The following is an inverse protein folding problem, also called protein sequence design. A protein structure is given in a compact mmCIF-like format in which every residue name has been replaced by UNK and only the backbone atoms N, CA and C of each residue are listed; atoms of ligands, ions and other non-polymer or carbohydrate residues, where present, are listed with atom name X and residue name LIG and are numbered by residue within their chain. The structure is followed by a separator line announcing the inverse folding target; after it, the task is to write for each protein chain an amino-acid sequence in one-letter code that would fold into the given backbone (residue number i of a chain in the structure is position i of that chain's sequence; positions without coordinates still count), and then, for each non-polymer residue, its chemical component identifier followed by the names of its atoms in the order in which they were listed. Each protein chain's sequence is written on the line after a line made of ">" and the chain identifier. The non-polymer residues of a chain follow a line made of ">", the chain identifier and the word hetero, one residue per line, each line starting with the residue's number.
data_IF_950959789482
#
_entry.id   IF_950959789482
#
_cell.length_a   1.000
_cell.length_b   1.000
_cell.length_c   1.000
_cell.angle_alpha   90.00
_cell.angle_beta   90.00
_cell.angle_gamma   90.00
#
_symmetry.space_group_name_H-M   'P 1'
#
loop_
_entity.id
_entity.type
_entity.pdbx_description
1 polymer ?
#
# COMPACT_ATOMS: atom_id res chain seq x y z
N UNK A 1 71.32 12.13 -5.71
CA UNK A 1 70.20 11.58 -4.77
C UNK A 1 68.90 11.72 -5.00
N UNK A 2 68.16 10.96 -5.89
CA UNK A 2 66.94 11.71 -6.58
C UNK A 2 65.36 11.52 -5.64
N UNK A 3 65.27 12.24 -5.29
CA UNK A 3 64.16 13.35 -4.74
C UNK A 3 63.08 13.33 -5.78
N UNK A 4 62.39 12.39 -6.04
CA UNK A 4 61.16 12.42 -6.75
C UNK A 4 60.52 10.90 -7.19
N UNK A 5 59.69 10.68 -6.25
CA UNK A 5 58.23 9.08 -6.84
C UNK A 5 57.94 9.42 -5.18
N UNK A 6 56.64 10.68 -4.92
CA UNK A 6 56.16 10.89 -3.59
C UNK A 6 54.32 11.63 -3.29
N UNK A 7 53.91 11.38 -5.15
CA UNK A 7 52.72 12.35 -4.97
C UNK A 7 52.30 12.05 -6.44
N UNK A 8 51.52 10.82 -6.67
CA UNK A 8 50.36 10.72 -7.07
C UNK A 8 49.43 9.61 -6.66
N UNK A 9 49.11 9.54 -5.32
CA UNK A 9 47.34 9.04 -6.37
C UNK A 9 46.55 9.49 -4.88
N UNK A 10 46.80 11.40 -4.10
CA UNK A 10 45.58 11.50 -3.65
C UNK A 10 44.66 11.84 -4.32
N UNK A 11 45.15 13.02 -5.35
CA UNK A 11 44.22 13.66 -6.11
C UNK A 11 43.35 12.94 -6.88
N UNK A 12 43.52 11.46 -6.93
CA UNK A 12 42.48 10.43 -8.04
C UNK A 12 41.38 9.98 -6.72
N UNK A 13 41.63 9.88 -6.08
CA UNK A 13 40.19 9.93 -4.33
C UNK A 13 39.68 10.88 -4.49
N UNK A 14 40.41 11.91 -4.20
CA UNK A 14 39.66 13.27 -4.03
C UNK A 14 38.46 14.10 -5.28
N UNK A 15 39.17 13.79 -6.25
CA UNK A 15 38.43 13.60 -7.48
C UNK A 15 36.87 13.13 -7.47
N UNK A 16 37.24 11.72 -7.41
CA UNK A 16 36.42 10.55 -7.37
C UNK A 16 34.67 11.00 -6.49
N UNK A 17 35.85 11.43 -4.87
CA UNK A 17 34.51 11.80 -3.98
C UNK A 17 34.13 13.04 -4.06
N UNK A 18 34.66 14.12 -5.11
CA UNK A 18 33.94 15.14 -5.34
C UNK A 18 33.17 15.15 -6.50
N UNK A 19 33.33 14.54 -7.37
CA UNK A 19 31.97 14.08 -8.30
C UNK A 19 31.05 13.17 -7.97
N UNK A 20 30.38 12.65 -6.85
CA UNK A 20 29.52 11.99 -6.27
C UNK A 20 28.81 12.90 -5.59
N UNK A 21 29.59 14.37 -5.14
CA UNK A 21 29.03 15.27 -4.01
C UNK A 21 28.16 16.54 -4.90
N UNK A 22 27.58 16.25 -6.04
CA UNK A 22 26.90 16.82 -6.46
C UNK A 22 25.84 16.76 -7.99
N UNK A 23 25.69 15.39 -8.14
CA UNK A 23 24.14 15.43 -9.04
C UNK A 23 23.12 14.78 -8.00
N UNK A 24 22.04 16.19 -7.53
CA UNK A 24 21.21 15.62 -6.94
C UNK A 24 19.93 16.25 -7.97
N UNK A 25 20.21 15.98 -9.40
CA UNK A 25 19.25 16.35 -10.37
C UNK A 25 17.65 15.27 -9.79
N UNK A 26 17.81 14.30 -9.15
CA UNK A 26 16.48 13.03 -8.34
C UNK A 26 15.59 14.79 -7.90
N UNK A 27 16.68 15.47 -6.69
CA UNK A 27 16.21 16.20 -5.72
C UNK A 27 14.96 17.43 -6.96
N UNK A 28 15.30 17.46 -7.78
CA UNK A 28 14.25 18.84 -8.69
C UNK A 28 12.88 17.79 -8.86
N UNK A 29 13.05 16.55 -9.31
CA UNK A 29 12.04 15.68 -9.50
C UNK A 29 11.18 15.48 -8.70
N UNK A 30 11.54 14.89 -7.40
CA UNK A 30 10.59 15.55 -6.39
C UNK A 30 10.15 16.49 -5.96
N UNK A 31 10.90 17.43 -5.88
CA UNK A 31 10.46 18.94 -4.98
C UNK A 31 9.45 19.14 -6.43
N UNK A 32 9.32 18.81 -7.69
CA UNK A 32 8.37 18.78 -8.56
C UNK A 32 7.15 17.85 -7.96
N UNK A 33 7.19 16.54 -7.35
CA UNK A 33 6.16 16.13 -7.09
C UNK A 33 5.45 16.32 -5.92
N UNK A 34 5.75 16.83 -5.02
CA UNK A 34 5.37 17.54 -3.68
C UNK A 34 4.53 18.90 -4.15
N UNK A 35 5.00 19.19 -5.41
CA UNK A 35 4.13 20.76 -5.37
C UNK A 35 3.14 20.40 -6.83
N UNK A 36 2.93 19.67 -7.01
CA UNK A 36 1.87 19.14 -8.10
C UNK A 36 0.63 18.34 -8.10
N UNK A 37 -0.45 18.39 -8.01
CA UNK A 37 -1.70 17.71 -6.89
C UNK A 37 -2.56 17.15 -8.14
N UNK A 38 -1.33 17.07 -9.45
CA UNK A 38 -1.63 16.24 -10.28
C UNK A 38 -1.22 14.42 -10.51
N UNK A 39 0.15 14.62 -9.54
CA UNK A 39 0.35 13.45 -9.59
C UNK A 39 1.06 12.96 -8.01
N UNK A 40 -0.04 12.54 -7.40
CA UNK A 40 -0.35 12.24 -5.61
C UNK A 40 0.15 10.70 -5.61
N UNK A 41 0.05 9.97 -6.37
CA UNK A 41 0.65 8.56 -6.99
C UNK A 41 1.95 8.78 -8.00
N UNK A 42 2.51 7.41 -7.70
CA UNK A 42 3.62 7.00 -9.03
C UNK A 42 3.71 5.39 -8.75
N UNK A 43 3.27 4.56 -9.82
CA UNK A 43 3.99 2.94 -9.67
C UNK A 43 3.69 2.03 -8.41
N UNK A 44 2.65 2.78 -7.80
CA UNK A 44 2.04 1.90 -7.40
C UNK A 44 0.91 1.13 -7.27
N UNK A 45 -0.05 -0.07 -7.00
CA UNK A 45 -1.23 -0.54 -7.73
C UNK A 45 -2.27 0.15 -7.23
N UNK A 46 -3.15 0.16 -7.86
CA UNK A 46 -4.77 0.80 -7.91
C UNK A 46 -4.83 -0.06 -6.18
N UNK A 47 -5.65 0.96 -5.87
CA UNK A 47 -6.61 0.92 -4.46
C UNK A 47 -7.31 -0.58 -4.56
N UNK A 48 -7.31 -1.80 -3.88
CA UNK A 48 -8.13 -3.12 -4.14
C UNK A 48 -8.50 -4.08 -3.08
N UNK A 49 -9.50 -4.46 -2.66
CA UNK A 49 -10.01 -5.36 -1.98
C UNK A 49 -9.10 -6.03 -1.25
N UNK A 50 -8.97 -6.14 0.52
CA UNK A 50 -7.05 -6.31 0.63
C UNK A 50 -7.62 -7.68 1.52
N UNK A 51 -6.46 -8.82 1.03
CA UNK A 51 -6.78 -9.96 1.64
C UNK A 51 -4.85 -10.45 2.18
N UNK A 52 -4.16 -10.51 3.43
CA UNK A 52 -3.26 -11.08 3.61
C UNK A 52 -2.74 -12.18 2.91
N UNK A 53 -1.82 -12.40 1.89
CA UNK A 53 -1.44 -13.55 1.47
C UNK A 53 -0.54 -14.28 2.50
N UNK A 54 -0.88 -15.67 2.25
CA UNK A 54 0.07 -16.82 3.55
C UNK A 54 1.89 -16.75 2.69
N UNK A 55 2.22 -15.91 1.96
CA UNK A 55 3.24 -16.07 1.75
C UNK A 55 3.59 -14.12 2.20
N UNK A 56 3.92 -14.07 3.05
CA UNK A 56 4.24 -12.74 3.86
C UNK A 56 5.41 -13.15 5.10
N UNK A 57 5.58 -11.61 4.87
CA UNK A 57 6.58 -11.44 6.01
C UNK A 57 6.73 -9.51 6.36
N UNK A 58 6.84 -9.21 7.89
CA UNK A 58 7.20 -8.02 8.03
C UNK A 58 8.43 -7.26 8.02
N UNK A 59 8.79 -6.84 7.24
CA UNK A 59 10.25 -5.74 7.51
C UNK A 59 9.95 -4.46 8.19
N UNK A 60 9.39 -4.50 9.53
CA UNK A 60 9.73 -3.95 10.79
C UNK A 60 11.02 -4.37 11.42
N UNK A 61 10.72 -3.05 12.40
CA UNK A 61 12.51 -3.29 13.35
C UNK A 61 13.09 -1.99 13.09
N UNK A 62 14.35 -2.32 13.39
CA UNK A 62 15.43 -1.08 13.33
C UNK A 62 15.70 -1.00 11.55
N UNK A 63 15.70 0.23 11.45
CA UNK A 63 16.10 0.56 9.90
C UNK A 63 17.47 1.59 10.15
N UNK A 64 18.29 1.21 9.00
CA UNK A 64 19.23 3.22 9.27
C UNK A 64 18.70 4.27 8.86
N UNK A 65 18.81 5.41 9.71
CA UNK A 65 17.85 6.20 9.53
C UNK A 65 18.53 7.61 9.62
N UNK A 66 18.59 8.76 8.73
CA UNK A 66 19.04 10.07 8.34
C UNK A 66 18.19 11.00 8.12
N UNK A 67 18.03 12.01 8.96
CA UNK A 67 17.00 13.40 9.37
C UNK A 67 17.97 14.36 8.75
N UNK A 68 16.75 15.45 7.94
CA UNK A 68 17.52 16.87 7.68
C UNK A 68 16.49 17.49 7.76
N UNK A 69 16.38 18.95 8.18
CA UNK A 69 15.74 20.10 8.62
C UNK A 69 14.70 20.21 6.99
N UNK A 70 15.71 19.90 5.83
CA UNK A 70 15.17 20.40 4.12
C UNK A 70 15.80 19.16 3.08
N UNK A 71 14.53 19.30 2.18
CA UNK A 71 15.23 18.61 1.10
C UNK A 71 16.46 18.25 0.41
N UNK A 72 16.85 19.64 0.77
CA UNK A 72 18.33 20.08 -0.03
C UNK A 72 19.44 19.64 0.69
N UNK A 73 19.20 19.26 2.13
CA UNK A 73 19.94 18.12 3.61
C UNK A 73 20.43 16.93 2.54
N UNK A 74 19.31 16.28 2.00
CA UNK A 74 19.33 14.80 1.62
C UNK A 74 21.09 14.89 0.50
N UNK A 75 21.45 13.67 1.33
CA UNK A 75 22.95 13.26 0.39
C UNK A 75 22.59 12.62 -1.12
N UNK A 76 23.48 13.03 -2.24
CA UNK A 76 23.27 12.24 -3.14
C UNK A 76 23.10 10.94 -3.22
N UNK A 77 22.71 10.57 -4.21
CA UNK A 77 22.74 9.40 -4.24
C UNK A 77 22.30 7.81 -3.07
N UNK A 78 21.48 8.70 -2.24
CA UNK A 78 21.54 7.78 -0.65
C UNK A 78 20.72 6.27 -0.92
N UNK A 79 19.74 6.31 -2.02
CA UNK A 79 19.24 5.17 -2.45
C UNK A 79 20.11 4.14 -3.02
N UNK A 80 21.52 4.26 -3.36
CA UNK A 80 22.36 3.22 -3.84
C UNK A 80 22.75 2.08 -3.15
N UNK A 81 22.89 1.06 -3.13
CA UNK A 81 23.26 -0.35 -2.58
C UNK A 81 24.67 0.19 -1.73
N UNK A 82 25.43 0.60 -2.78
CA UNK A 82 26.80 1.35 -1.91
C UNK A 82 27.23 2.05 -1.49
N UNK A 83 25.70 2.77 -0.66
CA UNK A 83 25.81 4.15 0.05
C UNK A 83 26.49 3.68 0.92
N UNK A 84 27.68 4.65 2.09
CA UNK A 84 27.80 4.27 2.82
C UNK A 84 27.03 5.09 4.13
N UNK A 85 26.48 4.02 4.85
CA UNK A 85 25.44 4.65 5.76
C UNK A 85 25.74 4.16 6.89
N UNK A 86 26.98 3.44 7.11
CA UNK A 86 27.13 2.93 8.46
C UNK A 86 27.68 3.97 9.83
N UNK A 87 27.16 5.57 9.36
CA UNK A 87 26.80 6.66 9.67
C UNK A 87 26.15 7.02 10.47
N UNK A 88 24.60 6.28 9.80
CA UNK A 88 23.46 6.99 10.37
C UNK A 88 22.81 6.19 11.08
N UNK A 89 21.84 7.18 11.82
CA UNK A 89 21.26 6.25 13.42
C UNK A 89 20.87 5.20 13.00
N UNK A 90 19.61 4.78 13.41
CA UNK A 90 18.86 3.55 13.58
C UNK A 90 17.58 4.40 14.16
N UNK A 91 16.94 3.78 13.72
CA UNK A 91 15.14 4.43 13.95
C UNK A 91 14.45 2.63 13.86
N UNK A 92 13.55 2.77 14.56
CA UNK A 92 12.43 1.82 14.36
C UNK A 92 11.19 2.25 13.78
N UNK A 93 10.87 0.76 12.99
CA UNK A 93 9.88 1.27 12.01
C UNK A 93 8.66 -0.60 12.28
N UNK A 94 7.37 -0.19 12.73
CA UNK A 94 6.66 1.45 12.54
C UNK A 94 7.19 2.73 13.93
N UNK A 95 7.05 3.75 13.27
CA UNK A 95 7.04 4.42 14.01
C UNK A 95 6.74 6.26 13.36
N UNK A 96 6.41 7.09 14.40
CA UNK A 96 6.69 8.69 14.07
C UNK A 96 8.05 9.08 14.91
N UNK A 97 8.80 10.02 13.48
CA UNK A 97 10.27 9.95 14.01
C UNK A 97 10.20 11.01 15.13
N UNK A 98 9.45 11.91 15.11
CA UNK A 98 9.50 12.96 16.41
C UNK A 98 8.91 12.22 17.60
N UNK A 99 8.53 10.88 17.75
CA UNK A 99 8.56 9.71 18.94
C UNK A 99 10.13 9.37 18.91
N UNK A 100 10.65 9.55 17.83
CA UNK A 100 12.36 9.28 18.48
C UNK A 100 13.05 10.04 18.10
N UNK A 101 12.93 11.16 18.78
CA UNK A 101 13.37 12.51 19.31
C UNK A 101 13.66 13.64 17.89
N UNK A 102 13.97 13.12 16.80
CA UNK A 102 13.99 13.99 15.81
C UNK A 102 12.52 15.11 15.65
N UNK A 103 13.13 16.28 15.13
CA UNK A 103 12.07 17.47 14.70
C UNK A 103 11.36 17.58 15.73
N UNK A 104 10.44 18.30 16.06
CA UNK A 104 9.51 18.96 16.78
C UNK A 104 7.99 18.19 17.31
N UNK A 105 7.36 17.40 17.95
CA UNK A 105 6.05 17.01 18.07
C UNK A 105 5.06 18.18 18.24
N UNK A 106 3.85 18.61 16.99
CA UNK A 106 3.01 19.63 16.84
C UNK A 106 1.21 18.75 16.63
N UNK A 107 1.07 19.69 17.72
CA UNK A 107 -0.62 19.73 17.35
C UNK A 107 -0.99 20.40 16.91
N UNK A 108 -1.72 20.81 15.86
CA UNK A 108 -2.54 21.60 15.30
C UNK A 108 -4.02 21.12 14.65
N UNK A 109 -5.18 21.70 15.47
CA UNK A 109 -6.61 21.29 15.01
C UNK A 109 -6.86 22.02 13.58
N UNK A 110 -6.30 22.88 13.37
CA UNK A 110 -6.82 23.78 11.93
C UNK A 110 -5.34 24.23 11.47
N UNK A 111 -5.65 24.12 10.29
CA UNK A 111 -4.94 24.66 9.41
C UNK A 111 -3.46 24.13 8.83
N UNK A 112 -2.43 24.84 8.33
CA UNK A 112 -1.55 24.00 7.83
C UNK A 112 -0.16 24.69 8.92
N UNK A 113 0.83 24.02 9.64
CA UNK A 113 1.80 24.49 10.63
C UNK A 113 2.89 25.66 9.66
N UNK A 114 2.15 25.98 8.69
CA UNK A 114 2.90 26.54 8.22
C UNK A 114 2.43 27.81 6.79
N UNK A 115 3.06 28.68 6.15
CA UNK A 115 2.68 29.77 5.13
C UNK A 115 1.81 29.10 4.31
N UNK A 116 0.44 29.44 4.15
CA UNK A 116 -0.44 28.78 3.47
C UNK A 116 -0.68 29.41 2.04
N UNK A 117 0.38 28.30 1.13
CA UNK A 117 0.19 28.69 -0.59
C UNK A 117 0.19 27.32 -1.43
N UNK A 118 -1.04 26.88 -1.38
CA UNK A 118 -1.54 25.80 -1.80
C UNK A 118 -1.50 26.35 -3.67
N UNK A 119 -0.86 24.90 -4.30
CA UNK A 119 -0.33 23.73 -3.59
C UNK A 119 0.95 23.35 -3.49
N UNK A 120 1.57 24.28 -2.96
CA UNK A 120 3.23 24.50 -2.86
C UNK A 120 3.89 23.90 -1.09
N UNK A 121 4.63 23.10 -1.06
CA UNK A 121 4.81 22.78 0.13
C UNK A 121 5.94 23.99 0.77
N UNK A 122 6.19 24.02 2.14
CA UNK A 122 7.04 25.02 2.51
C UNK A 122 8.55 24.34 1.99
N UNK A 123 9.11 25.43 1.25
CA UNK A 123 10.47 25.63 1.43
C UNK A 123 11.43 25.57 2.21
N UNK A 124 11.22 26.38 3.61
CA UNK A 124 12.40 26.92 4.55
C UNK A 124 12.47 26.03 5.66
N UNK A 125 11.44 25.07 5.22
CA UNK A 125 11.70 24.09 6.67
C UNK A 125 10.29 23.14 6.49
N UNK A 126 11.06 22.07 5.75
CA UNK A 126 10.33 20.62 5.13
C UNK A 126 11.19 19.32 5.61
N UNK A 127 10.85 18.52 7.27
CA UNK A 127 11.60 18.17 7.85
C UNK A 127 11.89 16.74 7.02
N UNK A 128 12.71 15.70 6.44
CA UNK A 128 12.64 14.93 5.80
C UNK A 128 13.65 13.89 6.12
N UNK A 129 12.82 12.98 6.41
CA UNK A 129 13.50 11.70 6.74
C UNK A 129 14.27 10.39 5.56
N UNK A 130 15.18 10.04 6.17
CA UNK A 130 15.30 8.97 5.04
C UNK A 130 15.72 7.37 5.60
N UNK A 131 15.27 6.60 5.29
CA UNK A 131 15.11 5.34 5.59
C UNK A 131 16.16 3.90 4.81
N UNK A 132 16.81 3.18 5.27
CA UNK A 132 17.25 2.30 4.50
C UNK A 132 17.49 1.33 5.39
N UNK A 133 17.01 -0.08 4.70
CA UNK A 133 17.63 -1.41 5.23
C UNK A 133 17.72 -2.66 3.79
N UNK A 134 18.34 -3.61 4.55
CA UNK A 134 18.52 -4.80 3.64
C UNK A 134 17.41 -6.02 3.59
N UNK A 135 17.00 -6.73 3.10
CA UNK A 135 16.14 -7.50 3.10
C UNK A 135 16.58 -8.53 1.86
N UNK A 136 15.76 -10.04 2.45
CA UNK A 136 16.12 -11.14 1.41
C UNK A 136 14.16 -11.56 1.04
N UNK A 137 14.41 -12.08 0.05
CA UNK A 137 12.84 -12.92 -0.47
C UNK A 137 13.05 -14.32 0.15
N UNK A 138 12.45 -14.40 0.65
CA UNK A 138 12.50 -16.48 1.31
C UNK A 138 12.26 -17.43 0.11
N UNK A 139 13.54 -18.14 0.02
CA UNK A 139 13.38 -19.19 -0.82
C UNK A 139 12.56 -19.80 -1.22
N UNK A 140 11.82 -20.09 -0.07
CA UNK A 140 10.58 -20.79 -0.31
C UNK A 140 9.53 -20.38 -1.14
N UNK A 141 9.89 -18.76 -1.63
CA UNK A 141 8.62 -18.33 -2.49
C UNK A 141 9.16 -18.38 -3.97
N UNK A 142 7.78 -19.13 -4.94
CA UNK A 142 8.78 -19.73 -6.10
C UNK A 142 9.41 -18.78 -6.82
N UNK A 143 10.30 -18.67 -8.06
CA UNK A 143 10.54 -18.05 -8.97
C UNK A 143 9.29 -17.14 -9.81
N UNK A 144 8.13 -17.94 -9.83
CA UNK A 144 7.52 -17.29 -10.83
C UNK A 144 6.59 -16.23 -10.10
N UNK A 145 6.44 -16.40 -9.17
CA UNK A 145 5.40 -15.58 -8.01
C UNK A 145 5.75 -13.98 -8.10
N UNK A 146 4.83 -13.09 -8.12
CA UNK A 146 5.48 -11.52 -7.95
C UNK A 146 5.45 -10.79 -6.54
N UNK A 147 6.23 -10.43 -6.31
CA UNK A 147 6.65 -9.85 -5.31
C UNK A 147 6.36 -8.38 -4.84
N UNK A 148 5.50 -7.75 -3.68
CA UNK A 148 5.02 -6.76 -3.63
C UNK A 148 5.86 -6.05 -2.12
N UNK A 149 6.24 -4.82 -2.03
CA UNK A 149 6.48 -4.13 -1.19
C UNK A 149 4.94 -3.09 -0.91
N UNK A 150 4.47 -3.35 0.24
CA UNK A 150 3.16 -2.47 0.93
C UNK A 150 3.55 -1.58 2.47
N UNK A 151 3.53 -0.40 1.67
CA UNK A 151 3.40 0.31 3.71
C UNK A 151 2.28 0.76 3.73
N UNK A 152 1.86 0.24 4.98
CA UNK A 152 0.04 0.24 5.47
C UNK A 152 0.02 2.20 5.50
N UNK A 153 1.01 2.51 6.46
CA UNK A 153 1.10 3.81 6.41
C UNK A 153 2.10 4.44 6.36
N UNK A 154 2.32 5.61 5.65
CA UNK A 154 3.79 6.74 5.59
C UNK A 154 2.98 8.18 5.26
N UNK A 155 3.50 9.13 6.39
CA UNK A 155 3.35 10.97 6.62
C UNK A 155 4.66 11.22 6.25
N UNK A 156 4.10 12.38 5.35
CA UNK A 156 3.29 12.58 4.15
C UNK A 156 3.70 12.04 2.96
N UNK A 157 4.46 12.34 1.96
CA UNK A 157 5.22 12.15 0.67
C UNK A 157 6.07 11.32 0.95
N UNK A 158 6.18 10.26 0.56
CA UNK A 158 6.95 8.71 0.71
C UNK A 158 7.45 8.65 -1.34
N UNK A 159 8.56 8.41 -1.16
CA UNK A 159 9.70 7.97 -2.31
C UNK A 159 10.43 6.71 -2.19
N UNK A 160 10.27 5.94 -3.09
CA UNK A 160 10.85 4.63 -2.36
C UNK A 160 11.72 3.88 -3.88
N UNK A 161 12.78 3.38 -3.07
CA UNK A 161 14.12 2.86 -3.95
C UNK A 161 14.22 1.16 -3.80
N UNK A 162 14.36 -0.35 -4.70
CA UNK A 162 14.80 -0.77 -4.37
C UNK A 162 15.82 -1.46 -5.25
N UNK A 163 17.19 -1.73 -4.74
CA UNK A 163 18.19 -1.89 -5.13
C UNK A 163 18.84 -0.58 -6.22
N UNK A 164 18.46 0.73 -5.90
CA UNK A 164 18.85 1.87 -6.51
C UNK A 164 17.80 2.42 -7.71
N UNK A 165 17.14 1.77 -7.71
CA UNK A 165 15.79 1.65 -8.92
C UNK A 165 14.90 2.44 -8.56
N UNK A 166 14.37 3.62 -8.35
CA UNK A 166 13.01 4.13 -8.59
C UNK A 166 11.90 3.36 -8.70
N UNK A 167 11.24 2.86 -7.74
CA UNK A 167 10.10 1.74 -7.49
C UNK A 167 8.60 3.06 -7.59
N UNK A 168 8.60 3.73 -6.85
CA UNK A 168 7.53 4.81 -6.81
C UNK A 168 7.48 6.00 -5.80
N UNK A 169 6.23 6.51 -5.75
CA UNK A 169 5.87 7.79 -5.27
C UNK A 169 4.43 7.54 -4.33
N UNK A 170 3.97 7.90 -3.47
CA UNK A 170 2.63 8.29 -3.07
C UNK A 170 2.88 9.00 -1.81
N UNK A 171 1.84 10.26 -1.76
CA UNK A 171 1.09 10.92 -0.95
C UNK A 171 0.21 10.80 0.34
N UNK A 172 -0.66 9.77 0.06
CA UNK A 172 -1.38 9.20 0.32
C UNK A 172 -1.28 8.65 2.11
N UNK A 173 -1.13 9.64 2.91
CA UNK A 173 -0.67 9.32 4.05
C UNK A 173 -1.76 8.12 5.22
N UNK A 174 -2.51 8.49 5.03
CA UNK A 174 -3.38 7.23 5.59
C UNK A 174 -4.21 6.12 4.85
N UNK A 175 -3.15 6.17 3.57
CA UNK A 175 -3.61 4.91 2.17
C UNK A 175 -2.56 4.16 2.83
N UNK A 176 -3.26 2.50 2.00
CA UNK A 176 -1.73 1.84 2.07
C UNK A 176 -0.64 1.90 -0.06
N UNK A 177 -0.01 2.05 0.49
CA UNK A 177 1.09 2.28 -0.72
C UNK A 177 1.39 0.61 -1.16
N UNK A 178 1.15 0.61 -2.12
CA UNK A 178 1.61 -0.69 -2.55
C UNK A 178 2.79 -1.64 -3.98
N UNK A 179 3.46 -1.72 -3.93
CA UNK A 179 4.18 -1.90 -5.56
C UNK A 179 4.35 -3.21 -6.07
N UNK A 180 4.70 -3.48 -7.18
CA UNK A 180 5.24 -4.43 -7.58
C UNK A 180 6.93 -4.47 -7.85
N UNK A 181 7.70 -5.28 -6.86
CA UNK A 181 9.18 -4.55 -7.21
C UNK A 181 10.14 -6.04 -8.06
N UNK A 182 9.03 -6.98 -8.28
CA UNK A 182 9.68 -7.83 -8.58
C UNK A 182 10.95 -7.47 -9.60
N UNK A 183 10.45 -6.72 -10.47
CA UNK A 183 11.47 -6.62 -11.76
C UNK A 183 12.63 -5.82 -11.42
N UNK A 184 12.75 -5.53 -10.17
CA UNK A 184 14.18 -4.64 -9.16
C UNK A 184 14.90 -5.47 -8.07
N UNK A 185 14.47 -6.66 -8.58
CA UNK A 185 14.74 -8.16 -7.37
C UNK A 185 16.31 -8.25 -7.77
N UNK A 186 17.34 -8.76 -6.92
CA UNK A 186 18.36 -9.86 -7.50
C UNK A 186 18.23 -10.89 -6.29
N UNK A 187 18.51 -11.70 -6.84
CA UNK A 187 19.10 -12.99 -6.09
C UNK A 187 19.87 -12.95 -4.87
N UNK A 188 20.05 -13.18 -3.59
CA UNK A 188 20.58 -13.08 -1.99
C UNK A 188 19.54 -11.79 -1.57
N UNK A 189 20.63 -10.70 -1.38
CA UNK A 189 20.53 -9.54 -0.49
C UNK A 189 20.17 -8.14 -1.33
N UNK A 190 18.66 -7.46 -1.00
CA UNK A 190 18.13 -6.35 -1.68
C UNK A 190 18.38 -5.46 -0.56
N UNK A 191 18.71 -4.34 -1.24
CA UNK A 191 18.32 -2.97 -0.63
C UNK A 191 16.96 -2.37 -0.82
N UNK A 192 16.42 -1.62 0.06
CA UNK A 192 15.25 -0.80 0.02
C UNK A 192 15.80 0.57 0.57
N UNK A 193 15.49 1.54 -0.11
CA UNK A 193 15.43 3.05 0.27
C UNK A 193 14.39 3.51 0.60
N UNK A 194 13.94 5.09 1.24
CA UNK A 194 12.70 5.13 1.32
C UNK A 194 12.67 6.42 1.85
N UNK A 195 12.65 7.42 0.93
CA UNK A 195 12.82 9.29 1.69
C UNK A 195 11.07 9.37 1.75
N UNK A 196 10.92 10.12 3.10
CA UNK A 196 9.92 10.52 3.59
C UNK A 196 9.82 12.14 3.76
N UNK A 197 8.84 13.36 3.16
CA UNK A 197 8.68 14.32 3.31
C UNK A 197 8.29 14.53 3.88
N UNK A 198 7.96 15.72 4.97
CA UNK A 198 6.44 15.81 5.98
C UNK A 198 5.65 16.23 5.67
N UNK A 199 5.93 17.41 4.56
CA UNK A 199 4.96 18.47 3.92
C UNK A 199 4.84 18.13 2.46
N UNK A 200 3.89 18.08 1.58
CA UNK A 200 3.68 18.18 0.40
C UNK A 200 2.69 18.86 0.16
N UNK A 201 1.93 19.17 -1.21
CA UNK A 201 1.00 19.66 -1.49
C UNK A 201 -0.54 18.74 -1.25
N UNK A 202 -0.09 17.66 -0.85
CA UNK A 202 -1.77 16.64 -0.47
C UNK A 202 -1.61 17.47 1.39
N UNK A 203 -0.81 18.04 1.98
CA UNK A 203 -0.56 17.77 3.12
C UNK A 203 -2.28 19.20 3.95
N UNK A 204 -2.07 19.85 2.73
CA UNK A 204 -3.49 20.51 2.92
C UNK A 204 -4.59 20.18 2.90
N UNK A 205 -4.77 19.16 2.58
CA UNK A 205 -6.07 17.90 2.32
C UNK A 205 -6.08 17.11 3.66
N UNK A 206 -4.73 17.01 3.90
CA UNK A 206 -4.88 16.03 5.33
C UNK A 206 -4.59 16.51 6.61
N UNK A 207 -4.71 17.61 6.28
CA UNK A 207 -4.68 18.57 7.67
C UNK A 207 -5.83 18.30 8.94
N UNK A 208 -6.13 17.08 9.38
CA UNK A 208 -7.40 16.48 10.57
C UNK A 208 -6.65 17.58 12.03
N UNK A 209 -7.37 17.12 12.92
CA UNK A 209 -7.23 17.38 14.72
C UNK A 209 -6.60 16.53 14.98
N UNK A 210 -5.43 16.55 14.74
CA UNK A 210 -4.37 15.79 15.48
C UNK A 210 -3.37 16.14 15.36
N UNK A 211 -2.09 15.74 15.91
CA UNK A 211 -0.70 15.33 15.96
C UNK A 211 -0.07 15.14 14.54
N UNK A 212 0.61 16.61 14.41
CA UNK A 212 1.63 16.74 13.23
C UNK A 212 3.28 15.64 13.08
N UNK A 213 2.68 14.66 13.32
CA UNK A 213 3.70 13.32 13.37
C UNK A 213 4.34 12.96 11.69
N UNK A 214 5.12 12.59 11.42
CA UNK A 214 5.28 12.11 9.93
C UNK A 214 6.66 10.92 10.11
N UNK A 215 6.77 9.99 9.24
CA UNK A 215 7.28 8.98 9.04
C UNK A 215 6.78 7.44 8.49
N UNK A 216 7.50 6.21 8.53
CA UNK A 216 6.99 5.30 8.15
C UNK A 216 5.89 4.53 9.67
N UNK A 217 5.01 5.21 9.95
CA UNK A 217 4.20 5.02 11.10
C UNK A 217 3.37 3.40 11.20
N UNK A 218 3.55 2.90 10.25
CA UNK A 218 2.72 1.75 10.19
C UNK A 218 3.49 0.42 9.68
N UNK A 219 2.52 -0.80 9.66
CA UNK A 219 3.65 -1.75 9.08
C UNK A 219 4.23 -1.98 7.71
N UNK A 220 5.19 -2.49 7.43
CA UNK A 220 5.84 -2.77 6.13
C UNK A 220 5.73 -3.88 6.06
N UNK A 221 5.33 -3.94 4.42
CA UNK A 221 4.48 -5.42 4.26
C UNK A 221 5.71 -6.45 2.83
N UNK A 222 6.61 -7.25 3.12
CA UNK A 222 6.91 -7.77 2.13
C UNK A 222 6.10 -9.50 1.26
N UNK A 223 5.66 -9.15 0.23
CA UNK A 223 4.44 -10.44 0.19
C UNK A 223 5.00 -10.99 -1.41
N UNK A 224 4.22 -12.69 -1.62
CA UNK A 224 4.32 -12.49 -2.69
C UNK A 224 2.86 -13.45 -3.51
N UNK A 225 2.96 -13.66 -4.49
CA UNK A 225 1.43 -13.68 -5.17
C UNK A 225 1.47 -14.30 -6.64
N UNK A 226 0.40 -15.56 -6.75
CA UNK A 226 0.92 -16.18 -7.98
C UNK A 226 0.85 -15.12 -9.07
N UNK A 227 1.35 -15.16 -10.35
CA UNK A 227 1.48 -14.24 -11.39
C UNK A 227 0.05 -13.82 -11.92
N UNK A 228 -0.63 -14.91 -11.63
CA UNK A 228 -2.24 -14.68 -12.38
C UNK A 228 -2.99 -14.44 -10.70
N UNK A 229 -3.64 -13.33 -10.54
CA UNK A 229 -4.40 -13.78 -9.13
C UNK A 229 -5.84 -12.73 -9.46
N UNK A 230 -6.27 -13.71 -8.14
CA UNK A 230 -7.63 -12.52 -7.78
C UNK A 230 -7.20 -11.16 -7.27
N UNK A 231 -7.42 -10.57 -7.90
CA UNK A 231 -6.27 -9.34 -7.23
C UNK A 231 -7.93 -8.04 -6.23
N UNK A 232 -8.50 -7.90 -7.00
CA UNK A 232 -10.24 -7.67 -6.28
C UNK A 232 -11.35 -7.79 -6.28
N UNK A 233 -12.21 -7.46 -5.48
CA UNK A 233 -13.89 -8.36 -5.67
C UNK A 233 -14.40 -7.37 -4.72
N UNK A 234 -15.82 -7.07 -5.39
CA UNK A 234 -16.78 -6.76 -4.30
C UNK A 234 -18.19 -7.42 -4.29
N UNK A 235 -18.77 -7.24 -3.27
CA UNK A 235 -19.53 -8.01 -2.84
C UNK A 235 -20.72 -7.26 -2.44
N UNK A 236 -22.24 -7.78 -3.46
CA UNK A 236 -23.35 -7.04 -3.27
C UNK A 236 -23.90 -8.41 -2.57
N UNK A 237 -24.82 -7.87 -1.67
CA UNK A 237 -25.96 -8.87 -0.97
C UNK A 237 -27.72 -8.10 -1.59
N UNK A 238 -28.40 -8.58 -1.94
CA UNK A 238 -29.29 -7.61 -2.05
C UNK A 238 -30.76 -8.33 -1.51
N UNK A 239 -31.43 -8.15 -0.58
CA UNK A 239 -32.77 -8.82 -0.50
C UNK A 239 -33.99 -8.51 -1.09
N UNK A 240 -34.84 -9.66 -1.61
CA UNK A 240 -35.72 -9.41 -2.06
C UNK A 240 -36.56 -8.49 -1.33
N UNK A 241 -38.10 -8.35 -2.05
CA UNK A 241 -39.09 -7.31 -1.09
C UNK A 241 -39.90 -7.48 0.17
N UNK A 242 -39.55 -8.81 0.42
CA UNK A 242 -39.72 -9.27 1.70
C UNK A 242 -38.71 -9.98 3.05
N UNK A 243 -37.44 -8.89 2.50
CA UNK A 243 -36.39 -9.55 3.14
C UNK A 243 -36.17 -11.07 3.86
N UNK A 244 -36.25 -12.03 2.77
CA UNK A 244 -36.39 -13.63 3.22
C UNK A 244 -35.51 -13.99 2.52
N UNK A 245 -35.46 -13.92 0.97
CA UNK A 245 -34.43 -14.83 0.06
C UNK A 245 -33.05 -13.25 -0.48
N UNK A 246 -31.77 -13.85 -0.33
CA UNK A 246 -31.11 -12.69 -0.93
C UNK A 246 -30.12 -13.17 -1.93
N UNK A 247 -29.78 -12.14 -2.71
CA UNK A 247 -29.27 -12.11 -4.54
C UNK A 247 -27.65 -12.03 -4.15
N UNK A 248 -27.02 -12.76 -4.15
CA UNK A 248 -25.41 -12.36 -3.83
C UNK A 248 -24.58 -12.14 -5.27
N UNK A 249 -24.35 -11.17 -5.41
CA UNK A 249 -23.26 -10.75 -6.51
C UNK A 249 -22.09 -10.53 -5.98
N UNK A 250 -20.99 -11.04 -6.92
CA UNK A 250 -19.68 -10.97 -6.87
C UNK A 250 -18.84 -10.53 -7.88
N UNK A 251 -18.61 -9.59 -7.75
CA UNK A 251 -17.17 -9.32 -9.28
C UNK A 251 -16.35 -9.38 -8.77
N UNK A 252 -15.39 -10.10 -9.57
CA UNK A 252 -14.10 -10.19 -9.41
C UNK A 252 -13.04 -9.50 -10.31
N UNK A 253 -12.56 -8.75 -9.62
CA UNK A 253 -11.20 -8.43 -11.06
C UNK A 253 -10.06 -9.66 -10.38
N UNK A 254 -9.41 -9.87 -12.11
CA UNK A 254 -8.58 -10.82 -12.28
C UNK A 254 -7.28 -10.24 -13.02
N UNK A 255 -6.31 -10.44 -12.36
CA UNK A 255 -4.86 -9.86 -12.89
C UNK A 255 -3.85 -10.70 -13.20
N UNK A 256 -3.71 -10.83 -14.61
CA UNK A 256 -2.29 -11.30 -15.23
C UNK A 256 -0.63 -10.60 -15.11
N UNK A 257 -0.04 -10.48 -14.55
CA UNK A 257 1.01 -9.47 -14.39
C UNK A 257 2.28 -10.38 -15.26
N UNK A 258 2.38 -12.10 -15.84
CA UNK A 258 2.95 -12.45 -16.86
C UNK A 258 2.30 -12.06 -18.45
N UNK A 259 1.38 -11.70 -19.12
CA UNK A 259 0.57 -11.22 -20.04
C UNK A 259 0.95 -12.41 -21.08
N UNK A 260 0.54 -13.50 -20.75
CA UNK A 260 0.74 -14.56 -21.30
C UNK A 260 -1.04 -14.95 -21.63
N UNK A 261 -0.79 -14.79 -23.20
CA UNK A 261 -2.02 -14.98 -23.87
C UNK A 261 -2.61 -15.97 -23.89
N UNK A 262 -3.80 -16.25 -24.02
CA UNK A 262 -4.77 -17.77 -23.63
C UNK A 262 -4.55 -18.85 -23.29
N UNK A 263 -4.58 -18.45 -21.75
CA UNK A 263 -5.26 -19.67 -20.55
C UNK A 263 -6.22 -19.13 -20.24
N UNK A 264 -6.93 -20.39 -20.61
CA UNK A 264 -7.80 -20.39 -19.90
C UNK A 264 -8.06 -20.88 -18.23
N UNK A 265 -9.18 -19.86 -17.41
CA UNK A 265 -9.39 -20.25 -16.04
C UNK A 265 -10.65 -20.31 -15.77
N UNK A 266 -10.80 -21.13 -14.61
CA UNK A 266 -12.21 -21.14 -13.66
C UNK A 266 -12.16 -20.11 -12.76
N UNK A 267 -13.18 -19.79 -12.06
CA UNK A 267 -13.34 -19.02 -10.93
C UNK A 267 -14.62 -19.94 -10.18
N UNK A 268 -14.26 -20.10 -9.27
CA UNK A 268 -15.41 -21.12 -8.32
C UNK A 268 -15.68 -19.86 -6.95
N UNK A 269 -16.46 -20.24 -6.16
CA UNK A 269 -17.08 -19.47 -5.34
C UNK A 269 -17.82 -20.76 -3.89
N UNK A 270 -17.46 -20.38 -2.92
CA UNK A 270 -18.58 -21.41 -1.69
C UNK A 270 -18.88 -20.10 -0.94
N UNK A 271 -19.60 -20.29 0.49
CA UNK A 271 -20.42 -19.96 1.13
C UNK A 271 -20.44 -20.38 2.27
N UNK A 272 -20.05 -20.26 3.30
CA UNK A 272 -19.73 -20.46 4.36
C UNK A 272 -20.66 -20.32 5.23
N UNK A 273 -21.58 -21.04 6.46
CA UNK A 273 -21.81 -20.28 7.80
C UNK A 273 -20.88 -20.36 9.19
N UNK A 274 -21.15 -19.46 10.02
CA UNK A 274 -20.50 -19.15 10.93
C UNK A 274 -19.82 -20.58 12.01
N UNK A 275 -20.35 -21.74 11.59
CA UNK A 275 -20.15 -23.52 11.72
C UNK A 275 -19.06 -23.85 10.51
N UNK A 276 -18.68 -23.33 9.26
CA UNK A 276 -17.59 -24.00 8.40
C UNK A 276 -18.45 -24.49 7.82
N UNK A 277 -19.89 -24.77 7.80
CA UNK A 277 -20.65 -25.94 6.69
C UNK A 277 -21.25 -24.94 5.60
N UNK A 278 -20.17 -25.37 4.60
CA UNK A 278 -20.59 -24.76 3.36
C UNK A 278 -22.13 -24.91 2.87
N UNK A 279 -22.96 -23.47 2.75
CA UNK A 279 -24.35 -23.60 2.32
C UNK A 279 -24.53 -23.45 0.59
N UNK A 280 -23.51 -22.76 -0.09
CA UNK A 280 -23.73 -23.26 -1.36
C UNK A 280 -22.22 -22.86 -2.62
N UNK A 281 -22.73 -23.20 -3.21
CA UNK A 281 -21.62 -23.83 -4.31
C UNK A 281 -21.61 -23.30 -5.26
N UNK A 282 -20.81 -21.81 -6.57
CA UNK A 282 -21.60 -21.59 -7.52
C UNK A 282 -19.86 -21.25 -8.19
N UNK A 283 -20.07 -21.32 -9.52
CA UNK A 283 -19.05 -20.66 -10.44
C UNK A 283 -19.07 -19.84 -11.67
N UNK A 284 -18.38 -18.96 -12.17
CA UNK A 284 -18.13 -18.49 -14.02
C UNK A 284 -18.19 -19.47 -14.85
N UNK A 285 -18.76 -19.28 -15.79
CA UNK A 285 -18.19 -19.74 -16.91
C UNK A 285 -16.58 -19.75 -17.20
N UNK A 286 -15.67 -20.70 -17.58
CA UNK A 286 -14.45 -21.02 -17.97
C UNK A 286 -14.39 -19.79 -18.60
N UNK A 287 -12.97 -18.73 -18.12
CA UNK A 287 -13.16 -17.93 -19.23
C UNK A 287 -11.33 -17.94 -19.48
N UNK A 288 -10.85 -16.91 -20.65
CA UNK A 288 -10.03 -16.78 -21.02
C UNK A 288 -9.22 -15.37 -20.73
N UNK A 289 -7.81 -15.56 -20.35
CA UNK A 289 -7.00 -14.60 -20.02
C UNK A 289 -6.45 -13.90 -21.20
N UNK A 290 -7.50 -12.98 -22.09
CA UNK A 290 -7.39 -12.17 -23.56
C UNK A 290 -6.40 -10.85 -23.00
N UNK A 291 -6.35 -10.53 -22.27
CA UNK A 291 -5.81 -9.16 -21.21
C UNK A 291 -4.90 -9.06 -19.89
N UNK A 292 -4.38 -8.07 -19.76
CA UNK A 292 -3.72 -7.96 -18.51
C UNK A 292 -4.90 -8.25 -17.05
N UNK A 293 -6.13 -7.76 -17.48
CA UNK A 293 -6.95 -7.72 -15.97
C UNK A 293 -8.47 -7.91 -17.22
N UNK A 294 -9.22 -8.82 -16.27
CA UNK A 294 -10.62 -8.99 -16.42
C UNK A 294 -11.47 -9.35 -15.56
N UNK A 295 -12.27 -8.70 -15.82
CA UNK A 295 -13.82 -8.69 -14.69
C UNK A 295 -14.57 -9.61 -14.89
N UNK A 296 -14.52 -10.88 -13.80
CA UNK A 296 -15.95 -11.56 -13.83
C UNK A 296 -16.78 -11.39 -12.71
N UNK A 297 -17.85 -11.70 -13.40
CA UNK A 297 -19.03 -11.66 -12.48
C UNK A 297 -19.54 -13.19 -12.20
N UNK A 298 -20.23 -13.24 -10.46
CA UNK A 298 -20.70 -14.59 -9.90
C UNK A 298 -21.68 -14.37 -9.32
N UNK A 299 -23.33 -14.92 -9.29
CA UNK A 299 -24.23 -14.56 -9.50
C UNK A 299 -24.78 -16.05 -8.49
N UNK A 300 -25.46 -16.07 -7.38
CA UNK A 300 -26.31 -16.68 -6.80
C UNK A 300 -27.63 -16.37 -5.70
N UNK A 301 -28.80 -17.25 -5.81
CA UNK A 301 -29.47 -17.26 -4.71
C UNK A 301 -29.18 -17.82 -3.51
N UNK A 302 -29.00 -17.29 -2.17
CA UNK A 302 -29.02 -17.76 -0.56
C UNK A 302 -30.62 -17.52 -0.17
N UNK A 303 -31.02 -18.65 -0.14
CA UNK A 303 -32.56 -19.12 0.91
C UNK A 303 -32.18 -18.48 2.11
N UNK A 304 -32.92 -17.88 2.47
CA UNK A 304 -33.35 -17.24 4.21
C UNK A 304 -31.91 -17.37 4.86
N UNK A 305 -30.85 -16.30 4.26
CA UNK A 305 -29.70 -16.18 5.25
C UNK A 305 -30.00 -15.30 6.19
N UNK A 306 -29.42 -15.45 7.17
CA UNK A 306 -29.33 -14.92 8.64
C UNK A 306 -28.79 -13.18 8.47
N UNK A 307 -29.60 -12.23 8.49
CA UNK A 307 -29.59 -10.90 8.34
C UNK A 307 -28.34 -10.67 9.44
N UNK A 308 -27.42 -9.55 8.50
CA UNK A 308 -26.54 -8.85 9.81
C UNK A 308 -27.23 -7.54 9.87
N UNK A 309 -27.10 -7.08 11.31
CA UNK A 309 -27.69 -5.84 11.92
C UNK A 309 -26.47 -5.53 12.95
N UNK A 310 -26.56 -4.06 13.68
CA UNK A 310 -25.22 -3.75 14.45
C UNK A 310 -24.91 -4.76 16.12
N UNK A 311 -26.19 -5.09 15.87
CA UNK A 311 -27.11 -5.70 17.45
C UNK A 311 -26.29 -7.18 17.69
N UNK A 312 -27.00 -7.91 15.50
CA UNK A 312 -26.61 -9.13 15.72
C UNK A 312 -25.69 -9.24 14.63
N UNK A 313 -24.49 -9.17 14.56
CA UNK A 313 -23.26 -8.97 13.05
C UNK A 313 -23.11 -10.13 13.04
N UNK A 314 -24.35 -11.04 12.22
CA UNK A 314 -24.60 -12.24 11.41
C UNK A 314 -23.24 -12.19 10.02
N UNK A 315 -22.17 -13.22 10.32
CA UNK A 315 -21.19 -13.13 9.38
C UNK A 315 -21.24 -14.76 8.92
N UNK A 316 -20.65 -14.99 7.17
CA UNK A 316 -20.36 -15.96 6.37
C UNK A 316 -19.25 -15.47 6.37
N UNK A 317 -18.16 -16.82 5.41
CA UNK A 317 -17.11 -16.90 4.49
C UNK A 317 -17.72 -17.42 3.60
N UNK A 318 -17.08 -15.83 2.55
CA UNK A 318 -16.84 -16.46 1.51
C UNK A 318 -15.58 -16.76 0.79
N UNK A 319 -15.29 -17.86 0.06
CA UNK A 319 -13.94 -18.21 -0.63
C UNK A 319 -14.28 -18.31 -1.70
N UNK A 320 -13.42 -17.41 -2.76
CA UNK A 320 -12.65 -17.52 -4.16
C UNK A 320 -11.69 -18.04 -4.30
N UNK A 321 -11.97 -18.83 -5.46
CA UNK A 321 -10.79 -20.46 -5.65
C UNK A 321 -10.65 -20.11 -7.23
N UNK A 322 -9.37 -19.35 -8.00
CA UNK A 322 -9.26 -19.28 -8.97
C UNK A 322 -8.26 -20.61 -9.53
N UNK A 323 -8.47 -21.02 -10.91
CA UNK A 323 -7.64 -22.15 -11.00
C UNK A 323 -7.55 -22.26 -12.68
N UNK A 324 -6.21 -22.88 -13.04
CA UNK A 324 -5.86 -23.23 -14.22
C UNK A 324 -6.72 -24.59 -15.28
N UNK A 325 -6.28 -24.02 -16.64
CA UNK A 325 -7.35 -25.19 -17.15
C UNK A 325 -6.84 -26.73 -16.52
N UNK A 326 -5.81 -27.16 -16.32
CA UNK A 326 -5.86 -28.05 -15.48
C UNK A 326 -5.82 -28.28 -14.16
N UNK A 327 -6.99 -27.87 -13.47
CA UNK A 327 -7.46 -27.82 -12.56
C UNK A 327 -6.85 -27.72 -11.38
N UNK A 328 -5.47 -26.80 -11.52
CA UNK A 328 -4.66 -26.89 -10.38
C UNK A 328 -4.82 -25.92 -9.84
N UNK A 329 -5.21 -25.05 -8.63
CA UNK A 329 -5.24 -23.88 -7.99
C UNK A 329 -4.60 -22.88 -8.06
N UNK A 330 -4.82 -21.74 -8.58
CA UNK A 330 -4.17 -20.65 -9.04
C UNK A 330 -3.55 -19.73 -7.75
N UNK A 331 -4.83 -19.40 -7.24
CA UNK A 331 -4.99 -18.33 -6.38
C UNK A 331 -6.25 -18.65 -5.36
N UNK A 332 -6.53 -18.18 -3.69
CA UNK A 332 -7.51 -18.83 -3.48
C UNK A 332 -7.69 -17.21 -2.14
N UNK A 333 -9.09 -16.68 -2.03
CA UNK A 333 -9.15 -15.90 -0.77
C UNK A 333 -10.52 -16.29 0.38
N UNK A 334 -10.44 -15.69 1.32
CA UNK A 334 -11.04 -16.30 1.99
C UNK A 334 -11.91 -14.55 2.58
N UNK A 335 -12.61 -14.25 2.67
CA UNK A 335 -13.31 -13.09 3.60
C UNK A 335 -14.91 -13.23 4.24
N UNK A 336 -15.04 -12.35 4.80
CA UNK A 336 -16.14 -12.38 5.83
C UNK A 336 -17.48 -11.37 4.97
N UNK A 337 -18.53 -11.78 5.26
CA UNK A 337 -19.72 -11.03 4.47
C UNK A 337 -21.02 -11.34 5.28
N UNK A 338 -21.92 -9.92 5.14
CA UNK A 338 -23.25 -9.93 5.93
C UNK A 338 -23.87 -10.05 5.05
N UNK A 339 -25.38 -10.36 5.64
CA UNK A 339 -26.60 -10.27 4.46
C UNK A 339 -27.11 -9.30 4.89
N UNK A 340 -27.12 -7.78 4.33
CA UNK A 340 -27.73 -6.53 4.64
C UNK A 340 -28.17 -5.88 3.47
N UNK A 341 -29.53 -5.24 3.60
CA UNK A 341 -29.85 -4.27 2.69
C UNK A 341 -30.49 -3.38 3.27
N UNK A 342 -29.46 -2.04 3.11
CA UNK A 342 -29.62 -0.21 3.32
C UNK A 342 -30.59 0.37 2.58
N UNK A 343 -31.41 1.06 2.88
CA UNK A 343 -32.31 2.00 1.74
C UNK A 343 -32.93 3.22 2.36
N UNK A 344 -32.84 4.33 1.83
CA UNK A 344 -33.20 5.53 2.20
C UNK A 344 -35.10 5.72 1.74
N UNK A 345 -36.05 5.71 2.13
CA UNK A 345 -37.47 5.74 2.08
C UNK A 345 -38.08 6.91 2.90
N UNK A 346 -38.51 7.53 1.78
CA UNK A 346 -38.78 8.90 2.43
C UNK A 346 -38.44 9.92 3.52
N UNK A 347 -36.89 9.41 3.48
CA UNK A 347 -35.74 10.65 3.93
C UNK A 347 -35.48 9.70 5.60
N UNK A 348 -35.80 8.47 6.10
CA UNK A 348 -35.59 7.64 6.61
C UNK A 348 -34.67 6.27 6.06
N UNK A 349 -33.89 6.32 7.21
CA UNK A 349 -32.24 5.13 6.72
C UNK A 349 -33.35 3.72 7.19
N UNK A 350 -33.16 2.99 6.71
CA UNK A 350 -34.02 1.32 7.07
C UNK A 350 -32.55 0.19 6.78
N UNK A 351 -32.69 -0.32 7.71
CA UNK A 351 -31.62 -1.75 7.51
C UNK A 351 -32.23 -2.96 7.26
N UNK A 352 -32.50 -3.89 6.67
CA UNK A 352 -33.56 -4.81 6.72
C UNK A 352 -34.83 -4.21 6.44
N UNK A 353 -35.41 -3.72 5.97
CA UNK A 353 -36.42 -3.03 6.35
C UNK A 353 -37.05 -2.21 7.01
N UNK A 354 -36.35 -2.42 8.31
CA UNK A 354 -36.36 -1.91 10.08
C UNK A 354 -36.19 -0.85 9.67
N UNK A 355 -36.85 0.83 9.97
CA UNK A 355 -36.00 2.16 9.95
C UNK A 355 -34.86 2.22 10.97
N UNK A 356 -34.18 2.53 10.69
CA UNK A 356 -33.06 2.47 11.59
C UNK A 356 -32.62 4.09 12.03
N UNK A 357 -32.69 4.67 13.37
CA UNK A 357 -32.54 5.96 14.31
C UNK A 357 -30.78 6.15 14.18
N UNK A 358 -30.00 7.17 13.19
CA UNK A 358 -28.87 6.88 13.51
C UNK A 358 -28.60 8.53 14.10
N UNK A 359 -28.65 8.19 15.72
CA UNK A 359 -28.21 9.22 16.24
C UNK A 359 -26.47 9.82 15.96
N UNK A 360 -26.46 10.50 14.96
CA UNK A 360 -24.99 11.25 15.10
C UNK A 360 -24.76 11.89 16.45
N UNK A 361 -24.34 11.46 17.21
CA UNK A 361 -23.14 12.12 17.93
C UNK A 361 -22.79 13.40 17.62
N UNK A 362 -23.51 14.24 17.83
CA UNK A 362 -22.86 15.86 17.72
C UNK A 362 -22.11 16.12 18.40
N UNK A 363 -20.69 15.37 17.61
CA UNK A 363 -19.38 16.29 17.90
C UNK A 363 -19.33 17.75 17.69
N UNK A 364 -20.27 18.54 18.06
CA UNK A 364 -20.34 20.07 17.91
C UNK A 364 -20.28 20.34 19.46
N UNK A 365 -20.89 19.79 20.51
CA UNK A 365 -21.20 20.06 21.66
C UNK A 365 -19.95 19.37 22.94
N UNK A 366 -19.00 19.00 22.51
CA UNK A 366 -17.89 18.18 23.10
C UNK A 366 -16.79 19.50 23.21
#
# INVERSE_FOLDING_TARGET
>A
MNLRKLFLPLCSVALCLQSYAQDKSFLKDMLWYIDNPSVFEKGQEEGHAWHMPEKSMLLNGTWKFFWCDTPEGIPAHFFNPEFPDKQWGDIKVPSNWEMQGYGDKLFRNVSAPFGVNPPHAPKEYNPTGLYRRTFKVPASWAAKDQIFLRFEKVASASFVWVNGHEVGYNEGAQEPAEYNITPYLKPGENTLAVCVLKYSDGYYLEGQDYWRLAGIFDDVWLYATPAVRIFDWQVITEFDNTYTDSQLSIQVKIKDYQKKPNENYGLKAYLKDKNGKIICNFSAAPFEMDAAEKTIQLHTLVQEPRKWTAETPELYTLGLELSNPAGLQKDKIETVIGFKKTEIKDGVFYLNGIPCLLYTSDAADD
#
